data_IF_030771728285
#
_entry.id   IF_030771728285
#
_cell.length_a   1.000
_cell.length_b   1.000
_cell.length_c   1.000
_cell.angle_alpha   90.00
_cell.angle_beta   90.00
_cell.angle_gamma   90.00
#
_symmetry.space_group_name_H-M   'P 1'
#
loop_
_entity.id
_entity.type
_entity.pdbx_description
1 polymer ?
#
# COMPACT_ATOMS: atom_id res chain seq x y z
N UNK A 1 -2.12 25.13 -16.86
CA UNK A 1 -0.75 24.78 -16.08
C UNK A 1 -0.94 22.88 -16.68
N UNK A 2 -1.74 22.34 -17.76
CA UNK A 2 -1.91 20.86 -18.13
C UNK A 2 -0.88 20.60 -18.91
N UNK A 3 -0.41 21.49 -20.36
CA UNK A 3 0.67 21.13 -21.37
C UNK A 3 1.90 20.57 -21.02
N UNK A 4 2.21 21.87 -19.85
CA UNK A 4 3.97 21.57 -20.03
C UNK A 4 4.00 20.61 -19.52
N UNK A 5 3.29 20.55 -17.92
CA UNK A 5 3.50 19.19 -17.48
C UNK A 5 3.65 17.91 -18.29
N UNK A 6 3.11 17.70 -18.83
CA UNK A 6 3.24 16.71 -19.87
C UNK A 6 4.56 16.51 -20.99
N UNK A 7 5.06 17.68 -21.22
CA UNK A 7 5.54 17.60 -22.05
C UNK A 7 7.28 17.28 -21.12
N UNK A 8 7.50 18.10 -19.83
CA UNK A 8 8.47 17.61 -19.15
C UNK A 8 8.04 16.19 -18.36
N UNK A 9 7.16 15.78 -17.90
CA UNK A 9 6.81 14.38 -18.34
C UNK A 9 7.66 13.05 -19.24
N UNK A 10 7.27 13.73 -20.33
CA UNK A 10 7.19 12.73 -21.75
C UNK A 10 9.30 12.57 -21.89
N UNK A 11 9.50 13.89 -21.34
CA UNK A 11 10.99 13.89 -22.05
C UNK A 11 11.76 12.86 -20.47
N UNK A 12 11.29 13.33 -19.35
CA UNK A 12 11.91 12.17 -18.12
C UNK A 12 11.90 10.89 -18.97
N UNK A 13 10.09 10.53 -19.00
CA UNK A 13 10.20 8.77 -19.33
C UNK A 13 10.73 8.76 -20.53
N UNK A 14 11.28 9.29 -21.47
CA UNK A 14 12.01 9.23 -22.66
C UNK A 14 13.59 9.00 -21.93
N UNK A 15 14.11 9.40 -21.60
CA UNK A 15 15.18 9.81 -21.04
C UNK A 15 15.81 8.45 -20.09
N UNK A 16 14.65 8.08 -18.95
CA UNK A 16 14.74 6.96 -18.24
C UNK A 16 14.35 5.18 -19.18
N UNK A 17 14.10 5.67 -20.67
CA UNK A 17 13.56 4.48 -21.59
C UNK A 17 15.25 4.41 -22.17
N UNK A 18 15.85 6.05 -22.58
CA UNK A 18 16.77 5.67 -23.51
C UNK A 18 18.11 5.39 -23.45
N UNK A 19 18.25 4.74 -21.24
CA UNK A 19 19.41 4.10 -21.21
C UNK A 19 19.05 2.67 -20.95
N UNK A 20 17.62 1.99 -21.57
CA UNK A 20 17.03 0.55 -21.49
C UNK A 20 17.63 -0.18 -22.32
N UNK A 21 18.37 0.31 -23.96
CA UNK A 21 18.65 -1.13 -24.66
C UNK A 21 19.70 -1.59 -23.92
N UNK A 22 19.96 -2.66 -23.83
CA UNK A 22 20.72 -3.79 -23.57
C UNK A 22 21.83 -3.27 -24.60
N UNK A 23 23.01 -2.84 -24.27
CA UNK A 23 24.22 -3.60 -25.26
C UNK A 23 24.56 -5.06 -25.23
N UNK A 24 24.67 -5.74 -25.71
CA UNK A 24 24.76 -7.11 -26.54
C UNK A 24 26.10 -7.78 -25.59
N UNK A 25 26.23 -8.56 -24.87
CA UNK A 25 27.56 -8.99 -24.00
C UNK A 25 28.54 -9.33 -25.14
N UNK A 26 29.28 -8.73 -25.65
CA UNK A 26 30.33 -9.22 -26.15
C UNK A 26 31.34 -8.74 -25.10
N UNK A 27 32.39 -10.11 -25.13
CA UNK A 27 33.60 -10.28 -24.47
C UNK A 27 34.41 -9.63 -24.77
N UNK A 28 35.14 -8.61 -24.11
CA UNK A 28 36.65 -7.90 -24.12
C UNK A 28 37.12 -7.28 -22.81
N UNK A 29 37.87 -7.21 -22.14
CA UNK A 29 38.47 -6.46 -20.94
C UNK A 29 38.80 -5.37 -21.75
N UNK A 30 38.31 -4.43 -20.57
CA UNK A 30 38.92 -3.01 -21.16
C UNK A 30 37.96 -1.41 -20.89
N UNK A 31 38.51 -0.74 -19.68
CA UNK A 31 38.08 0.56 -19.34
C UNK A 31 38.37 1.53 -20.73
N UNK A 32 37.05 2.23 -21.40
CA UNK A 32 36.78 3.27 -21.56
C UNK A 32 35.34 3.95 -21.45
N UNK A 33 35.00 4.95 -21.38
CA UNK A 33 33.78 6.18 -22.10
C UNK A 33 33.28 6.08 -20.48
N UNK A 34 33.45 6.96 -19.68
CA UNK A 34 32.41 7.96 -18.93
C UNK A 34 31.49 8.76 -19.35
N UNK A 35 30.05 7.78 -20.22
CA UNK A 35 29.48 8.38 -20.62
C UNK A 35 28.47 8.23 -19.55
N UNK A 36 28.53 9.55 -18.99
CA UNK A 36 28.11 9.84 -17.68
C UNK A 36 26.12 10.12 -17.75
N UNK A 37 25.73 8.41 -17.78
CA UNK A 37 23.82 8.49 -17.64
C UNK A 37 23.94 7.34 -16.25
N UNK A 38 22.93 7.18 -15.75
CA UNK A 38 22.69 6.18 -14.95
C UNK A 38 21.95 5.12 -15.50
N UNK A 39 22.30 4.00 -15.40
CA UNK A 39 21.49 2.63 -15.82
C UNK A 39 19.88 2.53 -15.68
N UNK A 40 19.64 2.10 -17.01
CA UNK A 40 17.95 2.00 -16.90
C UNK A 40 17.27 1.62 -15.84
N UNK A 41 16.16 1.98 -16.01
CA UNK A 41 15.08 1.79 -14.36
C UNK A 41 14.86 0.55 -15.18
N UNK A 42 14.80 -0.74 -14.22
CA UNK A 42 14.20 -1.84 -14.48
C UNK A 42 13.04 -2.53 -13.79
N UNK A 43 12.76 -1.59 -12.64
CA UNK A 43 11.43 -1.99 -11.59
C UNK A 43 11.18 -0.76 -10.80
N UNK A 44 10.02 -0.28 -10.46
CA UNK A 44 9.85 0.97 -9.42
C UNK A 44 9.31 0.90 -8.07
N UNK A 45 9.53 0.82 -7.24
CA UNK A 45 9.37 1.10 -5.69
C UNK A 45 8.42 2.45 -5.71
N UNK A 46 6.85 1.95 -5.54
CA UNK A 46 6.07 3.23 -5.65
C UNK A 46 5.02 2.95 -4.11
N UNK A 47 5.44 4.32 -3.42
CA UNK A 47 3.76 4.43 -1.85
C UNK A 47 2.79 4.16 -2.76
N UNK A 48 2.06 3.34 -2.53
CA UNK A 48 0.97 2.52 -2.37
C UNK A 48 -0.45 3.59 -2.74
N UNK A 49 -0.37 4.77 -1.96
CA UNK A 49 -0.94 6.03 -1.90
C UNK A 49 -1.05 6.78 -2.95
N UNK A 50 0.24 6.81 -3.41
CA UNK A 50 0.48 7.67 -5.27
C UNK A 50 0.48 7.09 -6.04
N UNK A 51 -1.23 6.36 -6.47
CA UNK A 51 -1.67 5.67 -7.58
C UNK A 51 -1.29 6.12 -8.87
N UNK A 52 -1.19 7.63 -9.00
CA UNK A 52 -0.03 7.70 -10.42
C UNK A 52 1.52 7.16 -10.42
N UNK A 53 1.98 6.85 -9.62
CA UNK A 53 3.42 6.59 -9.58
C UNK A 53 3.17 5.31 -10.39
N UNK A 54 2.23 4.36 -10.45
CA UNK A 54 2.03 3.29 -10.64
C UNK A 54 1.84 3.50 -12.23
N UNK A 55 0.76 4.23 -12.04
CA UNK A 55 0.56 3.99 -13.91
C UNK A 55 1.97 4.52 -14.68
N UNK A 56 2.53 5.26 -13.84
CA UNK A 56 3.76 5.59 -14.89
C UNK A 56 5.10 4.23 -14.80
N UNK A 57 4.97 3.45 -14.09
CA UNK A 57 5.65 2.17 -14.07
C UNK A 57 5.46 1.48 -15.38
N UNK A 58 3.64 1.79 -15.76
CA UNK A 58 2.82 0.76 -16.52
C UNK A 58 3.58 1.76 -17.85
N UNK A 59 3.38 2.63 -18.31
CA UNK A 59 4.05 3.54 -19.48
C UNK A 59 5.54 3.78 -19.18
N UNK A 60 6.15 3.03 -18.71
CA UNK A 60 7.84 2.17 -18.42
C UNK A 60 8.03 1.74 -19.45
N UNK A 61 6.85 0.48 -18.99
CA UNK A 61 6.60 -0.77 -19.25
C UNK A 61 7.53 -1.69 -18.45
N UNK A 62 7.74 -1.48 -16.95
CA UNK A 62 8.64 -1.87 -16.14
C UNK A 62 7.81 -2.67 -14.54
N UNK A 63 7.41 -3.27 -14.36
CA UNK A 63 7.41 -3.85 -12.95
C UNK A 63 7.32 -2.75 -11.83
N UNK A 64 6.02 -2.77 -10.88
CA UNK A 64 5.97 -2.07 -10.08
C UNK A 64 5.35 -2.64 -8.67
N UNK A 65 6.21 -2.46 -7.53
CA UNK A 65 5.97 -2.83 -6.60
C UNK A 65 5.34 -1.98 -5.80
N UNK A 66 4.20 -1.81 -5.13
CA UNK A 66 3.44 -0.69 -4.39
C UNK A 66 3.53 -1.21 -2.50
N UNK A 67 4.28 -0.18 -2.56
CA UNK A 67 4.39 0.30 -0.42
C UNK A 67 3.54 1.23 -0.04
N UNK A 68 2.63 0.67 0.42
CA UNK A 68 0.98 0.93 1.52
C UNK A 68 2.56 1.27 2.38
N UNK A 69 2.57 2.93 2.81
CA UNK A 69 2.91 3.12 4.20
C UNK A 69 2.43 2.88 5.14
N UNK A 70 1.42 2.73 5.24
CA UNK A 70 0.08 2.40 6.84
C UNK A 70 0.32 0.87 7.27
N UNK A 71 -0.19 0.61 8.44
CA UNK A 71 -0.22 -1.09 8.64
C UNK A 71 -0.59 -1.96 7.92
N UNK A 72 -0.63 -3.09 7.97
CA UNK A 72 -1.22 -4.25 7.00
C UNK A 72 -3.43 -3.91 7.34
N UNK A 73 -3.53 -3.90 8.77
CA UNK A 73 -4.83 -3.66 8.98
C UNK A 73 -5.38 -2.48 8.65
N UNK A 74 -4.51 -1.11 8.67
CA UNK A 74 -5.48 0.00 7.95
C UNK A 74 -5.54 -0.31 6.52
N UNK A 75 -4.55 -0.81 5.80
CA UNK A 75 -4.41 -1.28 4.58
C UNK A 75 -5.79 -1.97 4.27
N UNK A 76 -5.95 -2.93 4.97
CA UNK A 76 -7.38 -3.91 4.97
C UNK A 76 -8.30 -3.43 5.38
N UNK A 77 -8.64 -2.45 6.26
CA UNK A 77 -9.44 -1.84 6.24
C UNK A 77 -10.09 -1.03 5.20
N UNK A 78 -8.87 -0.11 4.63
CA UNK A 78 -9.61 0.48 3.26
C UNK A 78 -9.87 -0.49 2.14
N UNK A 79 -9.65 -1.38 2.32
CA UNK A 79 -10.02 -2.89 0.98
C UNK A 79 -11.18 -3.32 1.52
N UNK A 80 -12.17 -3.13 2.71
CA UNK A 80 -12.95 -3.37 3.14
C UNK A 80 -14.27 -2.27 2.97
N UNK A 81 -13.55 -0.81 2.55
CA UNK A 81 -14.74 0.37 2.76
C UNK A 81 -15.73 -0.17 2.13
N UNK A 82 -15.95 -0.96 0.62
CA UNK A 82 -17.41 -1.52 -0.27
C UNK A 82 -18.21 -2.08 0.62
N UNK A 83 -17.44 -3.18 1.53
CA UNK A 83 -18.22 -4.13 2.38
C UNK A 83 -18.89 -3.30 3.68
N UNK A 84 -17.91 -2.27 4.16
CA UNK A 84 -18.68 -1.65 5.42
C UNK A 84 -19.63 -0.67 4.83
N UNK A 85 -19.93 -0.30 3.96
CA UNK A 85 -21.22 0.51 3.72
C UNK A 85 -22.09 -0.77 3.14
N UNK A 86 -21.89 -1.51 2.63
CA UNK A 86 -22.94 -2.30 2.24
C UNK A 86 -23.93 -3.54 3.74
N UNK A 87 -22.74 -3.33 4.53
CA UNK A 87 -23.27 -3.99 6.09
C UNK A 87 -23.73 -2.49 7.00
N UNK A 88 -24.09 -1.08 6.55
CA UNK A 88 -24.42 -0.20 7.31
C UNK A 88 -23.12 -0.02 8.70
N UNK A 89 -22.18 -0.62 8.40
CA UNK A 89 -21.10 -0.11 9.11
C UNK A 89 -20.62 1.45 9.02
N UNK A 90 -21.05 1.90 7.79
CA UNK A 90 -20.53 3.19 7.22
C UNK A 90 -21.53 4.41 6.73
N UNK A 91 -21.63 5.50 7.47
CA UNK A 91 -21.02 6.51 8.04
C UNK A 91 -21.36 5.55 9.93
N UNK A 92 -20.72 6.34 10.47
CA UNK A 92 -20.64 5.84 11.50
C UNK A 92 -22.02 6.98 12.52
N UNK A 93 -23.04 6.31 13.34
CA UNK A 93 -24.05 7.59 13.70
C UNK A 93 -22.91 8.46 14.70
N UNK A 94 -23.87 9.43 14.30
CA UNK A 94 -23.50 10.95 15.41
C UNK A 94 -23.51 10.35 16.71
N UNK A 95 -22.51 10.76 17.26
CA UNK A 95 -22.72 10.77 18.89
C UNK A 95 -22.26 8.91 19.26
N UNK A 96 -22.20 8.24 17.90
CA UNK A 96 -22.36 6.46 17.88
C UNK A 96 -21.20 6.44 19.53
N UNK A 97 -21.30 4.50 19.78
CA UNK A 97 -20.40 4.57 20.59
C UNK A 97 -19.10 3.66 19.89
N UNK A 98 -18.33 5.03 20.13
CA UNK A 98 -16.84 4.26 19.64
C UNK A 98 -16.22 3.21 19.91
N UNK A 99 -16.78 2.60 21.01
CA UNK A 99 -16.09 1.16 21.70
C UNK A 99 -17.40 -0.25 20.95
N UNK A 100 -18.43 0.23 20.03
CA UNK A 100 -18.95 -0.37 19.07
C UNK A 100 -18.04 -1.46 18.75
N UNK A 101 -18.44 -2.85 18.20
CA UNK A 101 -17.10 -3.37 17.16
C UNK A 101 -17.56 -3.46 15.63
N UNK A 102 -16.54 -3.24 14.80
CA UNK A 102 -17.07 -3.02 13.38
C UNK A 102 -17.00 -4.55 12.93
N UNK A 103 -17.98 -5.13 11.81
CA UNK A 103 -18.11 -5.88 11.21
C UNK A 103 -17.77 -6.34 9.55
N UNK A 104 -17.09 -7.17 9.38
CA UNK A 104 -17.07 -7.29 7.25
C UNK A 104 -15.48 -6.85 7.24
N UNK A 105 -14.42 -6.01 8.09
CA UNK A 105 -12.91 -6.46 7.94
C UNK A 105 -12.38 -7.87 8.27
N UNK A 106 -12.11 -8.54 7.21
CA UNK A 106 -11.50 -9.81 7.08
C UNK A 106 -10.76 -9.82 8.38
N UNK A 107 -10.86 -11.30 9.04
CA UNK A 107 -9.74 -11.74 10.28
C UNK A 107 -9.55 -10.54 11.34
N UNK A 108 -10.51 -9.46 11.52
CA UNK A 108 -10.78 -8.47 12.19
C UNK A 108 -11.79 -8.72 12.82
N UNK A 109 -12.65 -9.05 12.74
CA UNK A 109 -14.32 -9.40 13.09
C UNK A 109 -14.79 -9.73 14.36
N UNK A 110 -13.51 -10.02 15.11
CA UNK A 110 -13.97 -10.12 16.28
C UNK A 110 -13.13 -9.43 17.60
N UNK A 111 -12.55 -8.31 17.23
CA UNK A 111 -11.76 -7.10 18.22
C UNK A 111 -12.04 -6.19 17.55
N UNK A 112 -12.06 -5.70 16.28
CA UNK A 112 -11.51 -4.39 15.72
C UNK A 112 -13.28 -3.54 16.43
N UNK A 113 -13.10 -2.64 16.09
CA UNK A 113 -13.66 -1.16 17.29
C UNK A 113 -13.56 0.16 16.30
N UNK A 114 -14.84 0.86 16.15
CA UNK A 114 -14.77 1.54 15.50
C UNK A 114 -13.70 2.67 15.97
N UNK A 115 -13.63 3.33 17.05
CA UNK A 115 -12.00 3.62 17.86
C UNK A 115 -10.82 2.83 16.82
N UNK A 116 -10.56 2.05 16.37
CA UNK A 116 -8.98 1.20 16.11
C UNK A 116 -9.39 1.80 14.50
N UNK A 117 -10.23 1.93 13.85
CA UNK A 117 -10.11 2.43 12.44
C UNK A 117 -9.27 3.38 12.15
N UNK A 118 -8.79 4.02 10.98
CA UNK A 118 -8.22 5.16 10.19
C UNK A 118 -9.14 6.61 10.51
N UNK A 119 -8.28 7.48 10.90
CA UNK A 119 -9.32 8.70 11.19
C UNK A 119 -10.11 9.15 10.09
N UNK A 120 -9.71 9.08 9.18
CA UNK A 120 -10.50 8.98 7.78
C UNK A 120 -12.29 8.37 7.81
N UNK A 121 -12.08 7.53 8.43
CA UNK A 121 -13.45 6.31 8.68
C UNK A 121 -14.37 7.67 10.02
N UNK A 122 -13.93 8.11 10.61
CA UNK A 122 -14.56 9.23 11.45
C UNK A 122 -15.56 10.01 10.49
N UNK A 123 -16.86 10.28 11.10
CA UNK A 123 -17.44 11.54 10.63
C UNK A 123 -17.52 12.74 10.49
N UNK A 124 -17.62 13.30 9.32
CA UNK A 124 -17.38 15.10 9.85
C UNK A 124 -18.53 15.43 9.55
N UNK A 125 -18.83 16.25 10.79
CA UNK A 125 -20.12 16.85 10.96
C UNK A 125 -20.96 15.70 11.16
N UNK A 126 -22.53 16.10 11.26
CA UNK A 126 -23.54 15.71 11.73
C UNK A 126 -23.88 14.15 10.74
N UNK A 127 -23.43 13.01 10.97
CA UNK A 127 -23.75 11.68 9.96
C UNK A 127 -22.82 12.01 8.40
N UNK A 128 -22.20 12.87 8.55
CA UNK A 128 -21.31 12.86 7.32
C UNK A 128 -20.30 12.51 6.93
N UNK A 129 -20.11 11.27 5.95
CA UNK A 129 -19.40 10.54 5.06
C UNK A 129 -17.98 11.28 5.11
N UNK A 130 -16.74 11.17 5.58
CA UNK A 130 -15.40 11.92 5.43
C UNK A 130 -15.25 11.41 4.03
N UNK A 131 -15.16 12.44 3.23
CA UNK A 131 -14.76 12.06 1.91
C UNK A 131 -13.43 11.84 1.50
N UNK A 132 -12.70 11.38 2.40
CA UNK A 132 -10.71 11.10 2.57
C UNK A 132 -11.00 9.77 2.73
N UNK A 133 -12.25 8.51 3.14
CA UNK A 133 -12.11 7.38 2.94
C UNK A 133 -12.24 7.15 2.00
N UNK A 134 -13.30 7.87 0.90
CA UNK A 134 -13.49 7.63 -0.76
C UNK A 134 -12.04 7.73 -1.56
N UNK A 135 -11.53 8.29 -1.06
CA UNK A 135 -10.38 8.73 -1.54
C UNK A 135 -9.08 8.24 -1.83
N UNK A 136 -8.62 7.45 -0.15
CA UNK A 136 -7.83 6.87 0.03
C UNK A 136 -8.08 5.62 -0.07
N UNK A 137 -9.05 4.69 -0.17
CA UNK A 137 -9.87 3.87 -0.31
C UNK A 137 -9.42 3.38 -1.87
N UNK A 138 -9.92 4.45 -2.59
CA UNK A 138 -9.78 4.76 -4.36
C UNK A 138 -8.30 3.71 -4.41
N UNK A 139 -7.86 5.04 -3.83
CA UNK A 139 -5.54 4.35 -4.08
C UNK A 139 -5.50 3.60 -3.64
N UNK A 140 -5.64 2.58 -2.29
CA UNK A 140 -5.45 1.40 -1.72
C UNK A 140 -5.94 0.54 -3.03
N UNK A 141 -7.20 0.54 -3.51
CA UNK A 141 -7.72 -0.18 -4.60
C UNK A 141 -6.55 -0.33 -5.46
N UNK A 142 -6.17 0.98 -5.81
CA UNK A 142 -5.61 0.89 -7.25
C UNK A 142 -4.29 0.69 -7.10
N UNK A 143 -3.62 0.42 -5.96
CA UNK A 143 -2.17 -0.38 -5.12
C UNK A 143 -2.60 -1.92 -6.30
N UNK A 144 -3.49 -2.38 -5.91
CA UNK A 144 -3.86 -3.66 -6.38
C UNK A 144 -3.41 -4.00 -8.40
N UNK A 145 -3.17 -2.77 -8.76
CA UNK A 145 -2.57 -3.11 -9.93
C UNK A 145 -0.83 -3.56 -9.57
N UNK A 146 -0.32 -3.27 -8.66
CA UNK A 146 0.90 -3.20 -8.54
C UNK A 146 1.35 -4.69 -8.54
N UNK A 147 2.72 -5.47 -9.01
CA UNK A 147 2.64 -6.45 -9.11
C UNK A 147 2.93 -7.18 -7.97
N UNK A 148 3.23 -6.45 -6.34
CA UNK A 148 3.56 -6.86 -5.49
C UNK A 148 2.65 -5.94 -4.41
N UNK A 149 2.59 -6.16 -3.15
CA UNK A 149 2.59 -5.17 -2.17
C UNK A 149 3.82 -5.63 -1.11
N UNK A 150 4.38 -4.70 -0.86
CA UNK A 150 5.55 -4.88 -0.24
C UNK A 150 4.76 -3.83 1.40
N UNK A 151 4.45 -4.75 2.73
CA UNK A 151 3.76 -4.19 3.66
C UNK A 151 4.94 -4.23 4.66
N UNK A 152 5.01 -3.10 5.27
CA UNK A 152 5.43 -2.70 6.58
C UNK A 152 5.36 -3.17 7.80
N UNK A 153 5.30 -5.20 7.89
CA UNK A 153 5.32 -5.49 9.22
C UNK A 153 5.61 -6.72 8.99
N UNK A 154 5.86 -7.65 10.36
CA UNK A 154 6.98 -9.33 9.88
C UNK A 154 5.25 -9.95 9.89
N UNK A 155 5.86 -10.91 8.96
CA UNK A 155 4.94 -12.60 9.28
C UNK A 155 4.69 -12.75 10.99
N UNK A 156 3.03 -13.01 11.61
CA UNK A 156 3.37 -13.40 12.43
C UNK A 156 4.07 -15.27 12.01
N UNK A 157 5.07 -15.56 12.90
CA UNK A 157 5.25 -16.89 13.17
C UNK A 157 3.24 -17.26 13.78
N UNK A 158 2.93 -18.41 12.57
CA UNK A 158 1.82 -19.48 13.31
C UNK A 158 1.85 -19.31 14.65
N UNK A 159 0.59 -19.84 15.74
CA UNK A 159 0.56 -20.11 16.79
C UNK A 159 2.04 -20.96 17.11
N UNK A 160 2.94 -20.67 17.94
CA UNK A 160 3.92 -21.45 18.80
C UNK A 160 3.25 -22.69 19.54
N UNK A 161 3.34 -23.83 18.96
CA UNK A 161 2.77 -24.83 19.21
C UNK A 161 3.61 -24.57 20.90
N UNK A 162 2.43 -25.06 21.70
CA UNK A 162 2.52 -25.06 23.28
C UNK A 162 3.75 -25.51 23.58
N UNK A 163 4.74 -25.28 24.25
CA UNK A 163 6.07 -25.57 24.69
C UNK A 163 5.15 -26.02 26.42
N UNK A 164 4.76 -27.44 26.45
CA UNK A 164 4.45 -27.90 27.54
C UNK A 164 5.24 -27.49 28.69
N UNK A 165 4.03 -27.62 29.97
CA UNK A 165 4.74 -27.31 31.43
C UNK A 165 5.96 -28.32 31.90
N UNK A 166 6.47 -27.20 32.92
CA UNK A 166 7.04 -28.23 33.96
C UNK A 166 6.66 -27.53 34.78
N UNK A 167 6.27 -27.63 35.58
CA UNK A 167 5.77 -26.69 37.53
C UNK A 167 7.20 -26.90 37.99
N UNK A 168 7.23 -25.90 38.49
CA UNK A 168 8.19 -25.78 39.85
C UNK A 168 7.29 -26.06 41.02
N UNK A 169 7.50 -27.28 41.61
CA UNK A 169 6.85 -27.63 43.18
C UNK A 169 7.89 -26.46 43.95
N UNK A 170 7.43 -26.10 44.63
CA UNK A 170 7.66 -25.19 45.96
C UNK A 170 8.45 -25.93 47.11
N UNK A 171 9.53 -25.83 47.58
CA UNK A 171 9.96 -26.63 48.80
C UNK A 171 9.68 -26.44 49.95
N UNK A 172 9.47 -26.92 50.76
CA UNK A 172 9.02 -26.72 52.05
C UNK A 172 10.21 -26.20 52.95
#
# INVERSE_FOLDING_TARGET
MRAVASVAYRALLASLQSTARPTRPDHHDGVDAHGGGFPPVTCVVADGYLSWTIDIADELGVPVLAFPTSSACSTLAYLSVPRLFELGELPFPAGGDLDEPVHGVPGMESFLRRRDLPSPFRPVGENGVNSRVHVLSKYTFHSGKARALILNTAASPGPAQGQGQQGRQPSA
#
